data_IF_350963519469
#
_entry.id   IF_350963519469
#
_cell.length_a   1.000
_cell.length_b   1.000
_cell.length_c   1.000
_cell.angle_alpha   90.00
_cell.angle_beta   90.00
_cell.angle_gamma   90.00
#
_symmetry.space_group_name_H-M   'P 1'
#
loop_
_entity.id
_entity.type
_entity.pdbx_description
1 polymer ?
#
# COMPACT_ATOMS: atom_id res chain seq x y z
N UNK A 1 12.85 18.94 -3.72
CA UNK A 1 12.77 17.58 -3.68
C UNK A 1 12.14 16.90 -1.86
N UNK A 2 12.60 17.17 -1.49
CA UNK A 2 12.69 16.61 0.11
C UNK A 2 10.98 16.93 0.27
N UNK A 3 10.28 17.79 0.18
CA UNK A 3 8.75 18.05 0.32
C UNK A 3 7.82 17.42 -0.39
N UNK A 4 8.41 16.97 -1.69
CA UNK A 4 7.90 16.13 -2.98
C UNK A 4 7.76 14.61 -2.07
N UNK A 5 8.46 13.91 -1.83
CA UNK A 5 8.89 13.00 -1.07
C UNK A 5 7.93 12.63 -0.25
N UNK A 6 7.96 13.66 0.70
CA UNK A 6 7.30 13.71 1.44
C UNK A 6 5.45 13.70 1.64
N UNK A 7 5.27 14.30 0.69
CA UNK A 7 4.35 14.15 0.11
C UNK A 7 3.75 12.82 -0.66
N UNK A 8 4.75 12.45 -1.33
CA UNK A 8 4.34 11.14 -2.22
C UNK A 8 4.30 9.91 -0.69
N UNK A 9 4.89 10.38 -0.11
CA UNK A 9 5.05 9.04 1.15
C UNK A 9 3.97 9.38 2.00
N UNK A 10 3.40 10.58 1.97
CA UNK A 10 1.56 10.40 2.37
C UNK A 10 0.84 10.28 1.70
N UNK A 11 0.60 10.35 0.85
CA UNK A 11 -0.18 10.23 -0.63
C UNK A 11 -0.45 8.53 -0.87
N UNK A 12 0.85 7.76 -0.34
CA UNK A 12 0.83 6.15 -0.89
C UNK A 12 0.14 5.52 0.53
N UNK A 13 0.68 6.28 1.67
CA UNK A 13 -0.16 5.94 2.90
C UNK A 13 -1.38 6.37 3.14
N UNK A 14 -2.43 7.29 1.84
CA UNK A 14 -3.60 7.72 1.98
C UNK A 14 -4.38 6.58 0.61
N UNK A 15 -3.82 5.66 0.08
CA UNK A 15 -3.95 4.75 -0.89
C UNK A 15 -4.39 6.26 -2.26
N UNK A 16 -3.03 6.98 -2.81
CA UNK A 16 -2.43 7.30 -3.54
C UNK A 16 -1.69 6.83 -4.16
N UNK A 17 -1.91 6.19 -5.65
CA UNK A 17 -1.30 5.14 -5.78
C UNK A 17 0.19 6.47 -7.02
N UNK A 18 -0.42 7.42 -6.98
CA UNK A 18 0.64 8.93 -7.98
C UNK A 18 1.84 8.62 -7.40
N UNK A 19 1.96 8.56 -5.97
CA UNK A 19 3.12 9.53 -5.12
C UNK A 19 4.15 8.15 -5.41
N UNK A 20 3.98 6.56 -6.31
CA UNK A 20 5.07 6.14 -6.25
C UNK A 20 6.01 6.18 -7.11
N UNK A 21 5.38 7.24 -8.56
CA UNK A 21 6.56 8.00 -9.23
C UNK A 21 7.57 8.79 -8.86
N UNK A 22 6.96 9.44 -7.80
CA UNK A 22 7.93 10.59 -7.08
C UNK A 22 9.08 9.57 -5.98
N UNK A 23 7.77 8.44 -5.74
CA UNK A 23 9.28 7.90 -4.62
C UNK A 23 10.43 6.93 -5.71
N UNK A 24 9.85 6.39 -6.82
CA UNK A 24 10.63 5.97 -7.52
C UNK A 24 11.54 6.54 -8.35
N UNK A 25 11.42 8.06 -8.37
CA UNK A 25 12.64 8.97 -8.95
C UNK A 25 13.47 9.44 -8.16
N UNK A 26 12.98 9.61 -6.58
CA UNK A 26 13.88 9.96 -5.77
C UNK A 26 15.08 8.94 -5.26
N UNK A 27 16.24 10.05 -5.16
CA UNK A 27 17.53 9.69 -4.43
C UNK A 27 17.59 8.44 -3.34
N UNK A 28 17.85 7.49 -3.46
CA UNK A 28 18.32 6.92 -2.24
C UNK A 28 18.83 7.50 -0.49
N UNK A 29 19.28 8.29 -0.80
CA UNK A 29 19.63 9.26 0.10
C UNK A 29 18.84 10.07 0.98
N UNK A 30 17.79 10.41 -0.11
CA UNK A 30 16.62 11.50 -0.20
C UNK A 30 15.75 10.79 0.53
N UNK A 31 15.19 9.64 -0.23
CA UNK A 31 14.24 8.97 0.07
C UNK A 31 14.37 8.50 2.30
N UNK A 32 15.42 7.89 2.15
CA UNK A 32 16.11 7.45 3.40
C UNK A 32 15.39 8.49 4.99
N UNK A 33 16.23 9.73 4.46
CA UNK A 33 16.29 10.47 5.07
C UNK A 33 14.61 11.17 5.46
N UNK A 34 13.78 11.28 4.57
CA UNK A 34 12.40 11.36 4.84
C UNK A 34 11.56 10.60 5.65
N UNK A 35 12.23 9.35 4.95
CA UNK A 35 11.28 8.06 5.75
C UNK A 35 11.43 8.19 7.58
N UNK A 36 12.62 8.58 7.73
CA UNK A 36 13.11 9.08 9.45
C UNK A 36 12.48 9.72 9.71
N UNK A 37 12.04 10.61 8.76
CA UNK A 37 11.56 12.01 9.67
C UNK A 37 10.09 12.18 10.03
N UNK A 38 9.54 10.60 9.38
CA UNK A 38 7.82 10.75 9.56
C UNK A 38 7.67 9.30 10.55
N UNK A 39 6.71 9.21 10.93
CA UNK A 39 5.86 7.65 11.33
C UNK A 39 5.46 6.97 9.61
N UNK A 40 5.70 5.96 9.46
CA UNK A 40 5.34 5.50 8.39
C UNK A 40 3.92 4.61 8.79
N UNK A 41 2.53 4.62 8.62
CA UNK A 41 1.79 3.61 9.63
C UNK A 41 0.85 3.32 8.37
N UNK A 42 0.76 2.24 7.82
CA UNK A 42 -0.64 1.49 6.88
C UNK A 42 -1.82 1.44 7.74
N UNK A 43 -2.67 2.46 7.26
CA UNK A 43 -4.02 2.46 7.73
C UNK A 43 -5.24 1.49 6.77
N UNK A 44 -6.48 0.80 7.79
CA UNK A 44 -7.40 0.14 6.55
C UNK A 44 -7.53 1.25 5.36
N UNK A 45 -7.62 2.36 5.90
CA UNK A 45 -8.71 3.34 5.07
C UNK A 45 -8.05 3.43 3.46
N UNK A 46 -6.62 3.42 3.66
CA UNK A 46 -5.81 3.14 2.26
C UNK A 46 -5.89 1.86 1.88
N UNK A 47 -6.15 1.35 2.35
CA UNK A 47 -6.31 -0.35 1.52
C UNK A 47 -7.61 0.02 0.87
N UNK A 48 -8.40 0.46 1.75
CA UNK A 48 -9.86 0.28 1.16
C UNK A 48 -10.26 1.74 -0.53
N UNK A 49 -9.52 2.35 0.00
CA UNK A 49 -9.12 3.25 -1.11
C UNK A 49 -8.41 2.69 -2.62
N UNK A 50 -7.43 1.91 -1.94
CA UNK A 50 -7.25 1.42 -3.52
C UNK A 50 -7.79 0.57 -4.00
N UNK A 51 -8.45 -0.36 -3.17
CA UNK A 51 -8.93 -1.52 -3.16
C UNK A 51 -10.51 -0.88 -3.77
N UNK A 52 -11.07 0.17 -3.31
CA UNK A 52 -11.94 1.26 -4.53
C UNK A 52 -11.73 1.76 -5.70
N UNK A 53 -10.37 2.18 -5.97
CA UNK A 53 -9.93 2.54 -7.13
C UNK A 53 -9.50 1.35 -8.30
N UNK A 54 -9.26 0.44 -7.89
CA UNK A 54 -8.69 -1.02 -8.33
C UNK A 54 -10.46 -1.52 -8.99
N UNK A 55 -10.86 -1.82 -8.25
CA UNK A 55 -12.62 -2.13 -8.64
C UNK A 55 -13.08 -1.58 -9.14
N UNK A 56 -13.16 -0.21 -9.45
CA UNK A 56 -13.80 0.69 -9.84
C UNK A 56 -12.77 1.11 -11.71
N UNK A 57 -11.62 0.30 -11.31
CA UNK A 57 -10.84 0.23 -12.95
C UNK A 57 -10.40 1.97 -13.42
N UNK A 58 -10.40 2.32 -11.82
CA UNK A 58 -9.18 4.09 -12.25
C UNK A 58 -7.94 3.49 -11.72
N UNK A 59 -7.25 2.86 -11.49
CA UNK A 59 -6.11 2.35 -10.95
C UNK A 59 -5.82 0.38 -12.11
N UNK A 60 -4.76 0.60 -12.54
CA UNK A 60 -4.58 -0.64 -13.32
C UNK A 60 -4.27 -2.03 -12.39
N UNK A 61 -4.36 -3.08 -12.67
CA UNK A 61 -3.73 -4.27 -11.38
C UNK A 61 -2.50 -3.93 -11.40
N UNK A 62 -0.94 -3.21 -12.31
CA UNK A 62 0.22 -3.04 -12.38
C UNK A 62 -0.01 -1.93 -11.26
N UNK A 63 -0.33 -0.96 -11.52
CA UNK A 63 -0.92 -0.02 -10.66
C UNK A 63 -0.86 -0.55 -8.92
N UNK A 64 -1.55 -1.15 -8.71
CA UNK A 64 -2.21 -1.79 -7.66
C UNK A 64 -1.27 -2.62 -6.91
N UNK A 65 -0.29 -3.38 -8.10
CA UNK A 65 0.39 -4.67 -7.34
C UNK A 65 1.81 -3.73 -6.74
N UNK A 66 2.47 -2.82 -7.59
CA UNK A 66 2.89 -1.85 -7.17
C UNK A 66 3.02 -1.32 -5.52
N UNK A 67 2.01 -0.89 -5.83
CA UNK A 67 1.59 -0.13 -4.32
C UNK A 67 1.69 -0.92 -3.30
N UNK A 68 1.07 -2.61 -3.28
CA UNK A 68 1.09 -2.98 -2.51
C UNK A 68 2.27 -3.83 -2.65
N UNK A 69 3.48 -4.12 -2.99
CA UNK A 69 4.52 -4.35 -3.29
C UNK A 69 5.46 -3.50 -2.24
N UNK A 70 5.22 -1.89 -2.47
CA UNK A 70 6.15 -0.82 -2.03
C UNK A 70 5.22 -1.13 0.28
N UNK A 71 3.85 -1.07 -0.22
CA UNK A 71 3.95 -0.96 1.47
C UNK A 71 3.92 -2.56 2.43
N UNK A 72 4.27 -3.36 1.38
CA UNK A 72 4.45 -4.92 2.31
C UNK A 72 5.79 -5.33 2.40
N UNK A 73 7.01 -4.63 1.12
CA UNK A 73 8.15 -4.88 1.25
C UNK A 73 9.23 -3.50 1.00
N UNK A 74 8.56 -2.74 1.21
CA UNK A 74 9.55 -1.35 1.06
C UNK A 74 10.20 -1.03 0.06
N UNK A 75 9.78 -1.61 -1.08
CA UNK A 75 10.78 -1.15 -2.56
C UNK A 75 9.20 -1.63 -3.76
N UNK A 76 9.78 -1.34 -4.90
CA UNK A 76 8.57 -0.79 -5.98
C UNK A 76 9.74 -1.87 -7.19
N UNK A 77 8.81 -2.85 -7.51
CA UNK A 77 9.34 -3.90 -8.48
C UNK A 77 9.57 -3.08 -9.73
N UNK A 78 10.35 -3.61 -10.51
CA UNK A 78 10.92 -3.58 -11.73
C UNK A 78 12.00 -2.11 -11.62
N UNK A 79 12.28 -1.69 -10.62
CA UNK A 79 13.21 -0.43 -10.61
C UNK A 79 14.58 -0.95 -10.44
N UNK A 80 15.63 -0.82 -11.28
CA UNK A 80 17.08 -1.01 -11.10
C UNK A 80 16.83 -0.29 -10.20
N UNK A 81 17.98 -0.71 -9.09
CA UNK A 81 19.29 -0.18 -8.18
C UNK A 81 18.12 -0.31 -6.92
N UNK A 82 16.81 -0.45 -6.71
CA UNK A 82 16.19 -0.72 -4.98
C UNK A 82 16.89 -0.98 -4.26
N UNK A 83 17.68 -2.31 -4.43
CA UNK A 83 18.11 -2.70 -3.34
C UNK A 83 18.94 -1.86 -2.49
N UNK A 84 19.97 -0.71 -3.14
CA UNK A 84 20.99 -0.16 -2.61
C UNK A 84 20.28 0.49 -1.57
N UNK A 85 18.74 1.49 -1.39
CA UNK A 85 18.50 2.26 -0.09
C UNK A 85 17.70 1.09 0.66
N UNK A 86 18.06 -0.37 0.70
CA UNK A 86 16.96 -0.84 1.97
C UNK A 86 15.30 -0.81 1.62
N UNK A 87 14.40 -1.75 2.33
CA UNK A 87 13.32 -1.44 1.90
C UNK A 87 12.95 -0.56 3.06
N UNK A 88 11.73 0.54 2.63
CA UNK A 88 11.35 2.06 3.57
C UNK A 88 10.29 1.10 4.50
N UNK A 89 10.38 1.20 5.63
CA UNK A 89 10.04 0.11 6.69
C UNK A 89 8.25 1.00 6.75
N UNK A 90 7.32 0.49 6.69
CA UNK A 90 5.88 1.04 6.90
C UNK A 90 5.56 0.01 8.19
N UNK A 91 4.93 0.67 9.09
CA UNK A 91 4.38 -0.06 10.09
C UNK A 91 3.02 -0.26 9.84
N UNK A 92 1.94 -1.57 9.94
CA UNK A 92 0.54 -1.37 9.89
C UNK A 92 0.24 -1.22 11.37
N UNK A 93 -1.15 -1.17 11.06
CA UNK A 93 -2.09 -0.68 12.20
C UNK A 93 -2.29 -1.59 12.92
N UNK A 94 -1.73 -2.26 14.11
CA UNK A 94 -1.55 -3.16 14.72
C UNK A 94 -3.43 -3.95 14.53
N UNK A 95 -4.47 -3.06 15.16
CA UNK A 95 -5.73 -3.23 15.09
C UNK A 95 -6.12 -4.01 14.30
N UNK A 96 -5.61 -3.78 12.95
CA UNK A 96 -5.68 -5.17 11.30
C UNK A 96 -4.86 -5.26 10.99
N UNK A 97 -3.58 -5.89 11.55
CA UNK A 97 -2.77 -5.81 10.88
C UNK A 97 -2.95 -7.62 10.09
N UNK A 98 -3.89 -8.24 10.31
CA UNK A 98 -4.15 -9.21 9.94
C UNK A 98 -5.03 -9.19 8.46
N UNK A 99 -5.99 -8.12 8.55
CA UNK A 99 -7.15 -7.78 7.39
C UNK A 99 -5.96 -7.11 6.75
N UNK A 100 -5.29 -6.42 7.19
CA UNK A 100 -4.24 -5.20 6.08
C UNK A 100 -3.72 -6.33 5.58
N UNK A 101 -2.94 -7.25 6.06
CA UNK A 101 -1.88 -8.28 5.42
C UNK A 101 -2.75 -9.15 4.05
N UNK A 102 -3.76 -9.33 4.68
CA UNK A 102 -4.43 -10.38 3.81
C UNK A 102 -4.62 -9.57 2.62
N UNK A 103 -5.27 -8.49 2.86
CA UNK A 103 -5.84 -7.88 1.65
C UNK A 103 -4.52 -7.46 0.46
N UNK A 104 -3.38 -6.59 1.32
CA UNK A 104 -2.02 -6.29 0.78
C UNK A 104 -1.71 -7.71 -0.10
N UNK A 105 -1.62 -8.63 0.65
CA UNK A 105 -0.95 -9.97 0.02
C UNK A 105 -1.96 -10.41 -1.39
N UNK A 106 -3.12 -10.23 -1.26
CA UNK A 106 -4.11 -10.66 -2.32
C UNK A 106 -3.63 -9.49 -3.55
N UNK A 107 -3.31 -8.32 -3.45
CA UNK A 107 -2.98 -7.05 -3.91
C UNK A 107 -1.48 -7.41 -4.85
N UNK A 108 -0.97 -7.57 -4.05
CA UNK A 108 0.70 -8.00 -4.13
C UNK A 108 0.83 -9.35 -5.33
N UNK A 109 -0.45 -10.25 -5.57
CA UNK A 109 -0.05 -11.57 -5.70
C UNK A 109 -0.64 -10.95 -7.54
N UNK A 110 -1.62 -9.79 -7.95
CA UNK A 110 -1.37 -9.21 -9.14
C UNK A 110 -0.83 -9.30 -10.32
N UNK A 111 -0.94 -10.24 -11.66
CA UNK A 111 -0.37 -10.08 -12.63
C UNK A 111 0.29 -11.50 -12.06
N UNK A 112 0.72 -12.19 -11.47
CA UNK A 112 0.64 -13.55 -11.19
C UNK A 112 -0.04 -14.76 -12.21
N UNK A 113 0.67 -16.14 -13.04
CA UNK A 113 -0.24 -16.87 -13.71
C UNK A 113 -1.00 -17.93 -13.17
N UNK A 114 -1.01 -17.73 -11.64
CA UNK A 114 -1.60 -19.06 -11.23
C UNK A 114 -3.17 -18.17 -10.36
N UNK A 115 -3.13 -17.16 -9.47
CA UNK A 115 -4.07 -16.42 -8.54
C UNK A 115 -3.99 -14.87 -8.70
N UNK A 116 -3.12 -14.59 -10.06
CA UNK A 116 -3.22 -12.66 -10.15
C UNK A 116 -3.98 -12.22 -10.60
N UNK A 117 -5.45 -12.81 -10.53
CA UNK A 117 -6.88 -11.79 -10.77
C UNK A 117 -7.43 -12.09 -9.18
N UNK A 118 -8.00 -10.12 -9.14
CA UNK A 118 -8.78 -10.53 -7.93
C UNK A 118 -9.86 -9.49 -9.14
N UNK A 119 -11.46 -10.44 -8.51
CA UNK A 119 -12.73 -9.97 -9.01
C UNK A 119 -13.47 -9.42 -8.22
N UNK A 120 -14.91 -8.51 -8.89
CA UNK A 120 -15.46 -8.11 -8.00
C UNK A 120 -16.16 -8.62 -6.35
N UNK A 121 -16.37 -9.31 -6.67
CA UNK A 121 -16.76 -10.05 -5.28
C UNK A 121 -15.72 -10.15 -4.01
N UNK A 122 -14.18 -10.53 -4.98
CA UNK A 122 -12.94 -10.64 -3.87
C UNK A 122 -12.85 -9.25 -3.37
N UNK A 123 -12.66 -8.31 -4.23
CA UNK A 123 -12.42 -6.64 -4.01
C UNK A 123 -13.66 -6.49 -2.82
N UNK A 124 -15.24 -6.77 -2.67
CA UNK A 124 -15.91 -6.47 -1.84
C UNK A 124 -16.09 -7.40 -0.33
N UNK A 125 -15.48 -8.46 -0.85
CA UNK A 125 -14.74 -9.02 0.34
C UNK A 125 -13.60 -8.46 1.35
N UNK A 126 -12.61 -8.31 0.48
CA UNK A 126 -11.76 -7.71 1.41
C UNK A 126 -11.94 -5.90 2.03
N UNK A 127 -12.88 -5.57 1.58
CA UNK A 127 -13.09 -4.34 1.39
C UNK A 127 -14.28 -4.13 3.08
N UNK A 128 -15.14 -5.25 3.02
CA UNK A 128 -16.04 -5.31 3.86
C UNK A 128 -15.33 -5.89 5.17
N UNK A 129 -14.08 -7.34 5.22
CA UNK A 129 -13.08 -7.82 6.26
C UNK A 129 -12.48 -6.34 6.64
N UNK A 130 -11.88 -5.38 6.20
CA UNK A 130 -11.43 -3.91 6.67
C UNK A 130 -11.88 -3.51 7.38
N UNK A 131 -13.55 -3.24 7.05
CA UNK A 131 -14.69 -2.29 7.42
C UNK A 131 -15.61 -2.76 8.75
N UNK A 132 -15.41 -4.04 8.71
CA UNK A 132 -16.47 -5.49 9.83
C UNK A 132 -15.22 -4.90 11.35
N UNK A 133 -14.13 -5.15 10.91
CA UNK A 133 -13.00 -4.89 12.48
C UNK A 133 -13.49 -3.65 13.35
N UNK A 134 -13.80 -3.02 12.33
CA UNK A 134 -14.21 -1.38 13.02
C UNK A 134 -15.05 -1.49 13.73
N UNK A 135 -16.35 -2.33 13.79
CA UNK A 135 -17.62 -2.15 13.96
C UNK A 135 -17.58 -3.00 15.65
N UNK A 136 -16.43 -4.23 15.57
CA UNK A 136 -16.86 -5.43 16.59
C UNK A 136 -16.02 -4.96 17.79
N UNK A 137 -15.37 -4.22 17.35
CA UNK A 137 -14.24 -3.23 18.98
C UNK A 137 -15.45 -2.13 19.39
N UNK A 138 -15.64 -1.46 18.57
CA UNK A 138 -16.90 -0.43 19.45
C UNK A 138 -17.67 -1.11 20.69
N UNK A 139 -18.40 -2.35 20.33
CA UNK A 139 -18.81 -3.02 21.46
C UNK A 139 -18.12 -3.88 22.25
N UNK A 140 -16.77 -3.32 22.14
CA UNK A 140 -16.17 -3.99 23.56
C UNK A 140 -16.01 -2.85 24.32
N UNK A 141 -15.88 -1.53 24.21
CA UNK A 141 -15.94 -0.53 25.52
C UNK A 141 -17.26 0.04 25.89
#
# INVERSE_FOLDING_TARGET
MRAQILAALSDVLLGEVSGIKVIESAKPEELASCVASMPLVLKPEAVVSVLQKFGSGQISADDAQRWASLVRWGFIPGRPGSESTGPVDIDWELRYEDEIGEAVGRLDELGDLIDGTIDQDEVRYLINSLTRSDRDSADRL
#
